data_IF_005146138487
#
_entry.id   IF_005146138487
#
_cell.length_a   1.000
_cell.length_b   1.000
_cell.length_c   1.000
_cell.angle_alpha   90.00
_cell.angle_beta   90.00
_cell.angle_gamma   90.00
#
_symmetry.space_group_name_H-M   'P 1'
#
loop_
_entity.id
_entity.type
_entity.pdbx_description
1 polymer ?
#
# COMPACT_ATOMS: atom_id res chain seq x y z
N UNK A 1 19.12 -9.09 -2.76
CA UNK A 1 18.91 -8.05 -1.48
C UNK A 1 18.41 -8.31 -0.98
N UNK A 2 18.30 -8.86 0.40
CA UNK A 2 16.94 -9.04 1.32
C UNK A 2 16.31 -9.98 0.80
N UNK A 3 16.70 -11.40 1.38
CA UNK A 3 16.28 -13.03 1.27
C UNK A 3 15.47 -13.46 2.37
N UNK A 4 15.55 -12.70 3.61
CA UNK A 4 14.11 -12.78 4.30
C UNK A 4 13.29 -12.83 4.08
N UNK A 5 12.02 -12.69 5.29
CA UNK A 5 10.45 -12.19 4.94
C UNK A 5 9.89 -12.24 3.31
N UNK A 6 9.22 -11.44 3.12
CA UNK A 6 9.03 -11.29 1.57
C UNK A 6 10.03 -11.34 0.39
N UNK A 7 11.28 -10.91 0.93
CA UNK A 7 12.31 -11.06 0.05
C UNK A 7 12.64 -13.05 -0.25
N UNK A 8 12.54 -13.50 0.51
CA UNK A 8 12.17 -15.31 0.20
C UNK A 8 11.12 -15.35 -0.18
N UNK A 9 9.91 -15.04 -0.06
CA UNK A 9 8.98 -15.95 -1.53
C UNK A 9 8.93 -14.93 -2.60
N UNK A 10 9.67 -13.60 -2.59
CA UNK A 10 9.91 -13.35 -4.50
C UNK A 10 11.40 -14.20 -4.45
N UNK A 11 12.08 -14.47 -3.95
CA UNK A 11 13.30 -15.59 -4.37
C UNK A 11 12.35 -16.79 -4.89
N UNK A 12 11.63 -17.35 -3.81
CA UNK A 12 10.94 -18.84 -4.17
C UNK A 12 10.32 -18.85 -5.54
N UNK A 13 9.58 -17.32 -5.60
CA UNK A 13 8.65 -17.14 -7.39
C UNK A 13 9.90 -16.84 -8.34
N UNK A 14 11.15 -16.48 -8.22
CA UNK A 14 12.23 -16.41 -8.94
C UNK A 14 12.94 -17.53 -9.22
N UNK A 15 12.56 -18.48 -8.76
CA UNK A 15 13.18 -20.08 -8.95
C UNK A 15 13.54 -21.12 -9.93
N UNK A 16 12.55 -20.75 -10.96
CA UNK A 16 13.18 -20.93 -12.20
C UNK A 16 14.59 -20.18 -13.26
N UNK A 17 14.36 -18.89 -12.47
CA UNK A 17 15.82 -17.99 -12.92
C UNK A 17 17.12 -18.88 -12.44
N UNK A 18 18.22 -18.16 -12.44
CA UNK A 18 19.46 -18.55 -11.74
C UNK A 18 20.06 -17.65 -11.24
N UNK A 19 20.07 -17.80 -9.50
CA UNK A 19 20.44 -16.86 -8.65
C UNK A 19 21.58 -17.09 -8.26
N UNK A 20 22.64 -15.95 -8.44
CA UNK A 20 24.26 -16.26 -8.39
C UNK A 20 24.84 -16.05 -6.94
N UNK A 21 23.66 -14.62 -6.68
CA UNK A 21 24.42 -14.27 -4.92
C UNK A 21 22.85 -13.87 -4.65
N UNK A 22 23.39 -14.20 -2.94
CA UNK A 22 22.02 -13.84 -2.23
C UNK A 22 23.05 -12.83 -1.02
N UNK A 23 22.03 -11.39 -1.11
CA UNK A 23 23.01 -10.62 -0.41
C UNK A 23 21.80 -10.56 1.03
N UNK A 24 22.06 -10.32 2.84
CA UNK A 24 21.01 -10.14 3.72
C UNK A 24 22.01 -9.84 4.68
N UNK A 25 21.66 -9.60 5.54
CA UNK A 25 22.27 -9.20 7.59
C UNK A 25 21.55 -10.12 8.02
N UNK A 26 21.01 -10.97 7.86
CA UNK A 26 20.62 -11.99 8.97
C UNK A 26 20.48 -13.29 8.22
N UNK A 27 21.34 -13.75 7.55
CA UNK A 27 21.59 -14.91 7.13
C UNK A 27 20.55 -16.46 8.15
N UNK A 28 20.57 -16.20 9.25
CA UNK A 28 19.56 -17.86 10.18
C UNK A 28 18.27 -17.47 9.65
N UNK A 29 17.86 -15.67 9.63
CA UNK A 29 16.44 -15.43 9.67
C UNK A 29 16.35 -16.33 7.57
N UNK A 30 17.10 -15.51 6.91
CA UNK A 30 17.05 -16.69 5.81
C UNK A 30 16.93 -18.32 5.14
N UNK A 31 17.49 -18.61 6.19
CA UNK A 31 17.44 -20.20 5.89
C UNK A 31 16.66 -20.73 6.71
N UNK A 32 15.90 -20.22 7.73
CA UNK A 32 14.33 -20.72 8.25
C UNK A 32 13.65 -20.58 7.06
N UNK A 33 13.39 -19.26 6.72
CA UNK A 33 12.51 -19.32 5.50
C UNK A 33 12.95 -20.05 4.14
N UNK A 34 14.16 -20.25 3.78
CA UNK A 34 14.49 -21.37 2.81
C UNK A 34 14.31 -22.48 3.27
N UNK A 35 14.13 -23.17 4.54
CA UNK A 35 13.41 -24.86 5.31
C UNK A 35 12.31 -24.38 5.35
N UNK A 36 11.51 -23.42 5.16
CA UNK A 36 9.84 -23.57 5.43
C UNK A 36 9.08 -23.06 4.36
N UNK A 37 9.82 -23.12 3.51
CA UNK A 37 8.85 -22.96 1.83
C UNK A 37 8.82 -24.00 1.36
N UNK A 38 6.94 -23.53 1.11
CA UNK A 38 6.25 -24.77 0.55
C UNK A 38 5.61 -24.28 -0.89
N UNK A 39 5.25 -25.14 -1.32
CA UNK A 39 4.18 -25.22 -2.91
C UNK A 39 3.08 -25.79 -2.71
N UNK A 40 2.00 -24.93 -3.01
CA UNK A 40 0.59 -25.60 -3.08
C UNK A 40 0.70 -26.53 -3.92
N UNK A 41 1.01 -26.73 -5.07
CA UNK A 41 1.00 -27.73 -6.17
C UNK A 41 2.20 -28.20 -6.67
N UNK A 42 2.26 -28.77 -7.71
CA UNK A 42 3.67 -29.61 -8.44
C UNK A 42 4.19 -28.70 -8.71
N UNK A 43 4.08 -27.22 -9.32
CA UNK A 43 5.04 -26.58 -10.07
C UNK A 43 5.78 -25.44 -9.20
N UNK A 44 4.75 -24.99 -7.95
CA UNK A 44 5.44 -24.68 -6.88
C UNK A 44 6.11 -25.29 -5.88
N UNK A 45 6.03 -26.64 -6.02
CA UNK A 45 6.93 -27.44 -5.37
C UNK A 45 8.05 -27.60 -5.99
N UNK A 46 8.26 -27.46 -7.05
CA UNK A 46 9.32 -27.22 -8.15
C UNK A 46 10.13 -25.88 -8.27
N UNK A 47 9.35 -25.20 -8.01
CA UNK A 47 10.03 -23.91 -7.42
C UNK A 47 10.89 -23.82 -6.16
N UNK A 48 10.41 -24.01 -5.29
CA UNK A 48 10.75 -23.93 -4.07
C UNK A 48 11.63 -25.19 -3.79
N UNK A 49 11.77 -26.17 -4.32
CA UNK A 49 13.15 -27.46 -4.29
C UNK A 49 13.78 -26.67 -5.23
N UNK A 50 13.81 -26.37 -6.53
CA UNK A 50 14.74 -25.26 -6.89
C UNK A 50 15.51 -24.07 -6.52
N UNK A 51 14.38 -23.59 -5.87
CA UNK A 51 15.18 -22.20 -4.83
C UNK A 51 16.57 -23.09 -3.14
N UNK A 52 15.65 -23.60 -2.74
CA UNK A 52 16.46 -24.80 -2.02
C UNK A 52 18.10 -24.96 -2.43
N UNK A 53 17.69 -25.48 -3.29
CA UNK A 53 19.38 -26.26 -4.13
C UNK A 53 19.94 -25.02 -4.98
N UNK A 54 19.21 -23.86 -5.33
CA UNK A 54 19.93 -22.31 -5.86
C UNK A 54 20.74 -21.87 -4.60
N UNK A 55 20.01 -21.52 -3.88
CA UNK A 55 20.23 -21.12 -2.25
C UNK A 55 21.69 -21.72 -1.72
N UNK A 56 22.02 -23.08 -1.65
CA UNK A 56 22.86 -23.87 -1.14
C UNK A 56 24.17 -23.22 -1.87
N UNK A 57 24.10 -23.28 -3.28
CA UNK A 57 25.40 -23.19 -4.04
C UNK A 57 25.65 -21.26 -4.22
N UNK A 58 24.31 -20.46 -4.01
CA UNK A 58 24.51 -18.77 -3.70
C UNK A 58 25.80 -18.18 -3.17
N UNK A 59 26.33 -17.24 -3.74
CA UNK A 59 27.38 -16.49 -2.85
C UNK A 59 26.56 -15.98 -2.11
N UNK A 60 27.46 -15.79 -0.42
CA UNK A 60 26.76 -15.09 0.39
C UNK A 60 27.27 -14.09 0.91
N UNK A 61 26.15 -12.58 0.75
CA UNK A 61 27.03 -11.38 1.06
C UNK A 61 26.40 -10.95 2.02
N UNK A 62 27.69 -10.00 2.91
CA UNK A 62 26.27 -9.26 4.21
C UNK A 62 26.36 -7.45 3.84
N UNK A 63 26.97 -7.41 2.56
CA UNK A 63 27.27 -6.21 2.20
C UNK A 63 26.49 -6.14 0.63
N UNK A 64 25.55 -5.54 0.10
CA UNK A 64 25.51 -5.22 -1.34
C UNK A 64 26.32 -4.52 -2.30
N UNK A 65 27.15 -4.09 -1.69
CA UNK A 65 28.33 -3.31 -2.77
C UNK A 65 29.25 -3.96 -3.17
N UNK A 66 29.82 -5.25 -1.95
CA UNK A 66 30.81 -5.92 -1.87
C UNK A 66 30.22 -6.84 -3.71
N UNK A 67 28.95 -7.58 -2.62
CA UNK A 67 28.02 -8.54 -3.84
C UNK A 67 28.01 -7.84 -4.96
N UNK A 68 27.81 -6.16 -5.52
CA UNK A 68 27.61 -5.87 -7.02
C UNK A 68 29.09 -6.18 -7.63
N UNK A 69 30.37 -5.57 -6.75
CA UNK A 69 31.74 -5.26 -7.39
C UNK A 69 32.19 -6.93 -7.63
N UNK A 70 31.76 -7.89 -6.76
CA UNK A 70 32.36 -9.11 -6.81
C UNK A 70 31.31 -9.90 -7.99
N UNK A 71 30.38 -9.66 -8.11
CA UNK A 71 29.25 -10.77 -9.18
C UNK A 71 29.15 -9.57 -10.08
N UNK A 72 29.89 -9.68 -11.03
CA UNK A 72 29.63 -8.09 -12.26
C UNK A 72 28.52 -9.22 -13.06
N UNK A 73 28.16 -10.38 -13.39
CA UNK A 73 27.87 -11.21 -14.16
C UNK A 73 26.28 -11.21 -13.81
N UNK A 74 25.67 -10.45 -12.62
CA UNK A 74 24.77 -10.59 -12.53
C UNK A 74 23.69 -9.63 -13.37
N UNK A 75 22.41 -10.21 -14.53
CA UNK A 75 21.51 -9.55 -14.85
C UNK A 75 20.44 -8.68 -13.92
N UNK A 76 19.69 -9.02 -13.16
CA UNK A 76 18.91 -8.43 -12.31
C UNK A 76 19.43 -8.49 -11.00
N UNK A 77 18.63 -7.35 -10.16
CA UNK A 77 18.74 -7.36 -8.57
C UNK A 77 17.05 -7.54 -8.38
N UNK A 78 16.79 -8.49 -7.40
CA UNK A 78 15.98 -7.94 -6.56
C UNK A 78 15.97 -7.54 -5.07
N UNK A 79 15.12 -6.40 -4.89
CA UNK A 79 15.52 -5.30 -3.39
C UNK A 79 14.25 -5.83 -2.67
N UNK A 80 13.92 -6.55 -1.67
CA UNK A 80 13.27 -6.81 -1.20
C UNK A 80 13.58 -6.56 1.12
N UNK A 81 14.19 -5.52 1.16
CA UNK A 81 14.86 -4.97 2.42
C UNK A 81 13.65 -3.78 2.95
N UNK A 82 14.29 -3.46 3.96
CA UNK A 82 13.12 -2.21 4.63
C UNK A 82 13.50 -1.10 3.53
N UNK A 83 11.87 -0.57 3.29
CA UNK A 83 11.76 0.92 2.34
C UNK A 83 12.84 1.40 2.60
N UNK A 84 13.40 2.23 3.98
CA UNK A 84 14.29 2.79 3.88
C UNK A 84 15.49 2.70 3.31
N UNK A 85 15.91 1.24 3.10
CA UNK A 85 17.65 1.16 2.21
C UNK A 85 16.84 0.97 0.57
N UNK A 86 15.77 0.55 0.12
CA UNK A 86 15.58 0.36 -1.09
C UNK A 86 16.07 1.44 -2.39
N UNK A 87 16.25 2.63 -1.74
CA UNK A 87 16.55 3.68 -3.09
C UNK A 87 17.99 3.66 -3.23
N UNK A 88 18.50 3.29 -1.91
CA UNK A 88 20.14 3.94 -2.27
C UNK A 88 20.77 2.19 -3.31
N UNK A 89 20.18 1.03 -2.76
CA UNK A 89 20.14 -0.06 -3.03
C UNK A 89 20.27 -0.28 -5.12
N UNK A 90 18.85 -0.24 -5.14
CA UNK A 90 18.08 0.48 -6.28
C UNK A 90 18.93 0.85 -7.10
N UNK A 91 19.76 2.15 -6.48
CA UNK A 91 20.27 3.38 -7.21
C UNK A 91 22.04 2.36 -7.55
N UNK A 92 22.65 1.85 -6.88
CA UNK A 92 23.75 1.43 -7.22
C UNK A 92 23.55 0.16 -8.16
N UNK A 93 22.52 -0.54 -7.78
CA UNK A 93 22.68 -1.73 -9.33
C UNK A 93 22.11 -1.11 -10.67
N UNK A 94 21.36 0.11 -10.59
CA UNK A 94 20.70 0.87 -11.58
C UNK A 94 22.09 1.49 -12.41
N UNK A 95 23.19 2.05 -11.94
CA UNK A 95 24.34 2.49 -11.81
C UNK A 95 25.47 1.66 -12.32
N UNK A 96 24.99 0.32 -12.32
CA UNK A 96 26.30 -0.59 -12.93
C UNK A 96 25.42 -1.52 -14.28
N UNK A 97 24.10 -0.14 -14.51
CA UNK A 97 23.46 -1.24 -15.83
C UNK A 97 22.37 -2.59 -15.44
N UNK A 98 22.09 -2.70 -14.53
CA UNK A 98 21.51 -3.87 -14.04
C UNK A 98 19.94 -3.93 -13.55
N UNK A 99 19.15 -4.46 -13.91
CA UNK A 99 17.82 -4.91 -14.18
C UNK A 99 17.41 -4.97 -12.14
N UNK A 100 16.35 -3.83 -12.12
CA UNK A 100 16.00 -3.89 -10.50
C UNK A 100 14.70 -4.26 -10.43
N UNK A 101 14.12 -5.24 -9.62
CA UNK A 101 12.61 -5.14 -9.06
C UNK A 101 13.30 -4.81 -7.59
N UNK A 102 12.24 -3.49 -7.40
CA UNK A 102 12.07 -3.24 -5.95
C UNK A 102 10.86 -3.79 -5.41
N UNK A 103 10.79 -4.00 -4.19
CA UNK A 103 9.47 -3.65 -3.25
C UNK A 103 8.49 -2.74 -2.94
N UNK A 104 7.95 -2.95 -2.64
CA UNK A 104 6.75 -1.52 -2.56
C UNK A 104 6.60 -1.64 -0.69
N UNK A 105 6.36 0.13 -0.23
CA UNK A 105 6.41 0.78 -1.40
C UNK A 105 8.24 1.28 -2.13
N UNK A 106 8.54 1.54 -2.84
CA UNK A 106 9.82 1.09 -3.96
C UNK A 106 10.74 2.31 -2.87
N UNK A 107 10.47 3.67 -2.97
CA UNK A 107 11.41 4.43 -1.94
C UNK A 107 10.27 5.24 -0.55
N UNK A 108 11.30 5.52 0.08
CA UNK A 108 10.89 6.25 1.68
C UNK A 108 10.48 8.06 1.15
N UNK A 109 10.67 8.72 0.05
CA UNK A 109 10.48 10.25 -0.52
C UNK A 109 10.02 10.04 -2.15
N UNK A 110 9.65 10.80 -2.59
CA UNK A 110 9.17 11.56 -3.47
C UNK A 110 10.64 11.51 -4.12
N UNK A 111 11.03 12.91 -3.70
CA UNK A 111 12.61 12.73 -3.93
C UNK A 111 13.84 11.80 -4.62
N UNK A 112 13.74 10.49 -3.88
CA UNK A 112 14.01 9.53 -4.26
C UNK A 112 13.47 8.74 -5.49
N UNK A 113 12.24 8.59 -5.62
CA UNK A 113 11.51 8.25 -6.35
C UNK A 113 11.57 8.84 -7.89
N UNK A 114 12.15 10.42 -7.83
CA UNK A 114 12.27 11.28 -8.64
C UNK A 114 13.60 10.50 -9.45
N UNK A 115 14.46 10.46 -8.20
CA UNK A 115 15.51 10.29 -8.56
C UNK A 115 15.95 8.90 -9.61
N UNK A 116 15.00 7.55 -8.79
CA UNK A 116 15.40 6.34 -9.71
C UNK A 116 14.35 6.62 -10.89
N UNK A 117 13.09 6.87 -11.14
CA UNK A 117 13.08 7.47 -12.46
C UNK A 117 13.56 8.13 -13.56
N UNK A 118 14.38 9.37 -13.13
CA UNK A 118 15.62 9.54 -13.62
C UNK A 118 16.63 8.68 -14.25
N UNK A 119 17.38 7.77 -13.35
CA UNK A 119 18.15 6.66 -13.39
C UNK A 119 17.62 5.63 -14.35
N UNK A 120 16.50 5.26 -13.86
CA UNK A 120 15.80 4.33 -14.77
C UNK A 120 16.05 4.65 -16.37
N UNK A 121 15.20 6.09 -16.82
CA UNK A 121 15.29 6.70 -18.00
C UNK A 121 16.90 6.45 -18.52
N UNK A 122 17.60 6.84 -18.06
CA UNK A 122 19.14 7.28 -18.43
C UNK A 122 19.57 5.84 -18.64
N UNK A 123 19.37 4.63 -18.12
CA UNK A 123 19.96 3.62 -17.98
C UNK A 123 19.34 2.56 -18.44
N UNK A 124 18.17 3.10 -19.11
CA UNK A 124 17.25 1.76 -19.56
C UNK A 124 16.72 0.46 -18.86
N UNK A 125 16.82 0.56 -17.74
CA UNK A 125 16.12 -0.35 -16.87
C UNK A 125 15.40 -1.03 -16.76
N UNK A 126 14.42 0.68 -17.17
CA UNK A 126 12.79 0.28 -17.26
C UNK A 126 12.14 0.24 -18.76
N UNK A 127 13.33 0.29 -19.44
CA UNK A 127 13.00 0.14 -21.34
C UNK A 127 12.09 -0.66 -21.69
N UNK A 128 11.60 -1.82 -20.59
CA UNK A 128 11.04 -2.98 -21.01
C UNK A 128 9.22 -2.66 -20.46
N UNK A 129 8.21 -2.66 -21.24
CA UNK A 129 6.88 -2.41 -20.33
C UNK A 129 6.55 -3.89 -20.35
N UNK A 130 5.87 -4.07 -19.41
CA UNK A 130 5.32 -5.59 -18.33
C UNK A 130 6.77 -6.26 -17.91
N UNK A 131 7.59 -6.29 -17.57
CA UNK A 131 8.80 -7.08 -17.43
C UNK A 131 7.85 -8.73 -17.44
N UNK A 132 6.93 -8.84 -16.90
CA UNK A 132 6.13 -10.44 -16.39
C UNK A 132 5.21 -10.76 -17.44
N UNK A 133 4.77 -9.31 -18.06
CA UNK A 133 3.82 -10.44 -19.19
C UNK A 133 4.62 -11.37 -19.89
N UNK A 134 3.13 -12.65 -19.99
CA UNK A 134 3.62 -13.91 -20.10
C UNK A 134 4.24 -14.82 -19.51
N UNK A 135 4.70 -14.62 -18.52
CA UNK A 135 4.80 -15.41 -17.25
C UNK A 135 3.40 -15.82 -16.49
N UNK A 136 3.33 -17.62 -17.18
CA UNK A 136 2.63 -18.70 -16.82
C UNK A 136 1.83 -18.51 -15.50
N UNK A 137 2.94 -18.14 -14.56
CA UNK A 137 2.40 -18.15 -12.90
C UNK A 137 1.10 -16.50 -12.76
N UNK A 138 2.16 -15.90 -13.35
CA UNK A 138 1.37 -14.61 -12.76
C UNK A 138 -0.04 -14.09 -13.80
N UNK A 139 -0.23 -14.88 -15.38
CA UNK A 139 -1.39 -14.96 -16.60
C UNK A 139 -2.36 -15.38 -15.22
N UNK A 140 -1.68 -16.42 -15.18
CA UNK A 140 -3.08 -17.99 -14.76
C UNK A 140 -3.11 -17.23 -12.97
N UNK A 141 -2.57 -16.87 -12.35
CA UNK A 141 -3.09 -15.64 -11.12
C UNK A 141 -3.81 -14.26 -11.31
N UNK A 142 -3.65 -13.68 -12.41
CA UNK A 142 -3.93 -12.67 -13.03
C UNK A 142 -5.45 -13.14 -13.75
N UNK A 143 -5.44 -14.16 -14.16
CA UNK A 143 -7.06 -14.88 -14.66
C UNK A 143 -7.84 -15.45 -13.37
N UNK A 144 -7.32 -16.09 -12.66
CA UNK A 144 -8.18 -16.62 -11.33
C UNK A 144 -8.48 -15.62 -10.29
N UNK A 145 -7.89 -14.22 -10.18
CA UNK A 145 -8.33 -12.85 -9.97
C UNK A 145 -9.25 -12.37 -10.41
N UNK A 146 -8.89 -12.27 -11.87
CA UNK A 146 -10.20 -11.70 -12.49
C UNK A 146 -11.59 -12.27 -12.29
N UNK A 147 -11.21 -13.94 -12.64
CA UNK A 147 -12.76 -14.84 -12.35
C UNK A 147 -13.65 -14.48 -11.22
N UNK A 148 -12.93 -14.61 -10.03
CA UNK A 148 -12.93 -14.12 -8.95
C UNK A 148 -13.86 -12.45 -8.80
N UNK A 149 -12.75 -11.46 -9.37
CA UNK A 149 -13.75 -10.26 -9.18
C UNK A 149 -14.78 -10.17 -10.02
N UNK A 150 -15.04 -11.04 -11.22
CA UNK A 150 -16.07 -10.77 -11.96
C UNK A 150 -17.37 -11.87 -11.50
N UNK A 151 -17.09 -12.80 -10.14
CA UNK A 151 -17.99 -13.42 -9.58
C UNK A 151 -18.34 -12.27 -8.47
N UNK A 152 -18.04 -11.24 -7.97
CA UNK A 152 -17.94 -10.64 -7.20
C UNK A 152 -18.66 -9.52 -7.21
N UNK A 153 -18.68 -8.89 -8.59
CA UNK A 153 -19.39 -7.74 -9.19
C UNK A 153 -20.60 -8.28 -9.63
N UNK A 154 -20.73 -9.53 -10.49
CA UNK A 154 -21.96 -10.48 -10.40
C UNK A 154 -23.10 -10.68 -8.68
N UNK A 155 -22.58 -10.71 -8.11
CA UNK A 155 -22.78 -11.05 -6.43
C UNK A 155 -23.25 -9.63 -6.18
N UNK A 156 -22.52 -8.37 -6.30
CA UNK A 156 -23.12 -7.21 -6.02
C UNK A 156 -24.36 -6.71 -7.02
N UNK A 157 -23.90 -7.11 -8.32
CA UNK A 157 -25.21 -6.82 -9.21
C UNK A 157 -26.55 -7.67 -8.67
N UNK A 158 -26.29 -8.81 -8.13
CA UNK A 158 -27.80 -9.93 -7.72
C UNK A 158 -28.22 -9.07 -6.73
N UNK A 159 -27.62 -8.26 -5.73
CA UNK A 159 -28.13 -7.45 -4.49
C UNK A 159 -28.74 -6.46 -4.93
N UNK A 160 -28.72 -5.89 -6.18
CA UNK A 160 -29.20 -4.54 -6.29
C UNK A 160 -28.16 -3.81 -6.51
N UNK A 161 -26.64 -4.04 -6.95
CA UNK A 161 -25.84 -2.70 -7.25
C UNK A 161 -25.36 -2.60 -6.07
N UNK A 162 -24.28 -1.77 -5.49
CA UNK A 162 -23.04 -1.37 -4.86
C UNK A 162 -23.83 -0.40 -3.62
N UNK A 163 -24.83 0.67 -4.09
CA UNK A 163 -25.20 0.92 -3.18
C UNK A 163 -26.64 0.82 -2.47
N UNK A 164 -27.40 -0.41 -3.12
CA UNK A 164 -27.92 -1.38 -1.81
C UNK A 164 -27.59 -2.42 -1.14
N UNK A 165 -26.48 -2.52 -1.74
CA UNK A 165 -25.33 -3.26 -0.78
C UNK A 165 -25.00 -2.68 0.55
N UNK A 166 -24.47 -1.06 0.58
CA UNK A 166 -23.96 -0.31 1.32
C UNK A 166 -25.10 0.06 2.28
N UNK A 167 -26.09 0.45 2.13
CA UNK A 167 -27.82 0.49 2.55
C UNK A 167 -28.02 -0.72 3.54
N UNK A 168 -27.96 -2.04 2.65
CA UNK A 168 -28.13 -3.01 4.05
C UNK A 168 -26.96 -3.47 4.47
N UNK A 169 -25.75 -3.10 4.59
CA UNK A 169 -24.70 -3.52 5.41
C UNK A 169 -23.81 -4.92 4.77
N UNK A 170 -24.21 -5.40 3.24
CA UNK A 170 -23.42 -5.83 3.33
C UNK A 170 -22.30 -5.93 2.97
N UNK A 171 -21.72 -5.10 1.96
CA UNK A 171 -20.05 -4.53 2.15
C UNK A 171 -19.06 -4.65 3.45
N UNK A 172 -20.18 -3.78 4.47
CA UNK A 172 -19.38 -3.81 6.31
C UNK A 172 -19.51 -5.20 6.48
N UNK A 173 -20.44 -5.85 5.86
CA UNK A 173 -20.27 -7.19 6.79
C UNK A 173 -19.38 -8.28 6.53
N UNK A 174 -19.37 -7.92 4.91
CA UNK A 174 -17.87 -8.81 4.15
C UNK A 174 -16.28 -8.16 4.62
N UNK A 175 -16.08 -7.25 4.72
CA UNK A 175 -14.83 -7.02 5.49
C UNK A 175 -14.91 -7.21 6.60
N UNK A 176 -16.22 -7.39 7.60
CA UNK A 176 -15.85 -7.56 8.67
C UNK A 176 -15.68 -8.92 8.76
N UNK A 177 -16.43 -10.17 8.38
CA UNK A 177 -16.00 -11.37 8.03
C UNK A 177 -15.07 -11.66 7.40
N UNK A 178 -14.28 -11.00 6.60
CA UNK A 178 -12.89 -11.19 6.12
C UNK A 178 -11.64 -10.93 7.37
N UNK A 179 -11.85 -9.57 7.47
CA UNK A 179 -10.91 -9.38 9.04
C UNK A 179 -11.56 -10.02 10.18
N UNK A 180 -12.56 -10.61 10.28
CA UNK A 180 -12.39 -11.88 11.50
C UNK A 180 -11.88 -13.08 11.14
N UNK A 181 -12.17 -13.48 9.53
CA UNK A 181 -11.24 -14.66 9.63
C UNK A 181 -9.78 -14.26 9.32
N UNK A 182 -8.95 -13.07 9.04
CA UNK A 182 -7.58 -13.29 8.93
C UNK A 182 -7.25 -12.64 11.25
N UNK A 183 -8.17 -12.40 11.60
CA UNK A 183 -7.70 -12.56 13.45
C UNK A 183 -7.56 -13.54 13.92
N UNK A 184 -8.66 -14.40 13.24
CA UNK A 184 -8.94 -16.13 13.64
C UNK A 184 -7.19 -16.76 13.36
N UNK A 185 -7.24 -16.44 12.03
CA UNK A 185 -5.63 -17.30 11.90
C UNK A 185 -4.61 -16.50 12.41
N UNK A 186 -4.55 -15.55 12.96
CA UNK A 186 -3.41 -15.10 13.54
C UNK A 186 -3.65 -15.18 14.91
N UNK A 187 -4.42 -15.34 15.48
CA UNK A 187 -4.68 -15.82 16.86
C UNK A 187 -4.34 -17.20 17.42
N UNK A 188 -4.72 -18.37 15.94
CA UNK A 188 -4.80 -19.72 15.83
C UNK A 188 -3.32 -19.95 15.73
N UNK A 189 -2.19 -19.17 14.97
CA UNK A 189 -0.90 -18.88 14.23
C UNK A 189 -1.28 -19.48 13.20
N UNK A 190 -2.30 -20.23 12.83
CA UNK A 190 -1.97 -20.60 10.66
C UNK A 190 -1.67 -19.58 9.51
N UNK A 191 -1.88 -18.36 9.94
CA UNK A 191 -0.89 -16.75 10.15
C UNK A 191 -0.10 -16.30 10.96
N UNK A 192 1.19 -16.30 10.04
CA UNK A 192 2.07 -15.80 10.95
C UNK A 192 2.58 -14.71 10.63
N UNK A 193 2.96 -13.99 12.39
CA UNK A 193 2.77 -12.28 12.12
C UNK A 193 4.17 -12.33 13.09
N UNK A 194 5.34 -12.34 12.83
CA UNK A 194 6.61 -12.04 13.23
C UNK A 194 6.38 -10.67 14.27
N UNK A 195 6.66 -11.02 15.87
CA UNK A 195 6.59 -10.30 16.26
C UNK A 195 5.50 -10.00 17.39
N UNK A 196 4.61 -10.86 16.70
CA UNK A 196 3.12 -10.84 17.26
C UNK A 196 2.81 -12.63 17.80
N UNK A 197 2.85 -13.05 17.06
CA UNK A 197 2.35 -14.25 17.25
C UNK A 197 3.43 -15.77 17.25
N UNK A 198 4.50 -15.68 16.58
CA UNK A 198 5.75 -16.50 16.52
C UNK A 198 6.89 -14.83 16.51
N UNK A 199 7.88 -15.63 17.10
CA UNK A 199 9.55 -14.56 17.42
C UNK A 199 9.00 -13.40 18.11
N UNK A 200 8.17 -12.97 18.93
CA UNK A 200 7.73 -12.20 19.19
C UNK A 200 8.95 -11.88 21.02
N UNK A 201 9.73 -10.48 20.62
CA UNK A 201 10.48 -9.79 21.02
C UNK A 201 10.05 -9.49 22.89
N UNK A 202 10.95 -8.66 23.75
CA UNK A 202 11.05 -8.12 24.09
C UNK A 202 10.01 -6.68 24.21
N UNK A 203 9.42 -6.23 24.95
CA UNK A 203 8.77 -5.05 24.86
C UNK A 203 9.72 -4.07 24.71
N UNK A 204 9.75 -3.28 23.45
CA UNK A 204 10.72 -2.02 22.87
C UNK A 204 10.69 -0.89 24.33
N UNK A 205 11.72 -0.71 24.15
CA UNK A 205 11.52 0.92 24.95
C UNK A 205 10.54 1.90 24.50
N UNK A 206 10.12 2.78 24.97
CA UNK A 206 9.27 3.81 25.01
C UNK A 206 9.51 4.65 24.03
N UNK A 207 9.25 4.29 22.79
CA UNK A 207 9.05 5.42 21.67
C UNK A 207 8.42 6.93 22.07
N UNK A 208 9.39 8.13 21.38
CA UNK A 208 8.43 9.41 21.31
C UNK A 208 6.96 9.40 20.76
N UNK A 209 6.15 9.07 21.10
CA UNK A 209 4.64 9.10 20.52
C UNK A 209 4.39 10.42 20.04
N UNK A 210 4.31 10.41 18.65
CA UNK A 210 3.27 11.98 18.01
C UNK A 210 2.25 12.22 19.20
N UNK A 211 2.74 13.20 19.81
CA UNK A 211 0.97 14.01 21.24
C UNK A 211 0.69 14.97 20.02
N UNK A 212 -0.26 15.33 19.84
CA UNK A 212 -1.20 16.72 19.61
C UNK A 212 -0.92 17.23 20.66
N UNK A 213 -0.57 19.46 20.49
CA UNK A 213 -0.77 19.73 21.32
C UNK A 213 -2.41 20.49 21.92
N UNK A 214 -2.24 20.14 23.26
CA UNK A 214 -3.46 20.78 24.08
C UNK A 214 -3.79 22.04 23.70
N UNK A 215 -3.14 22.74 22.75
CA UNK A 215 -3.44 24.32 22.11
C UNK A 215 -3.72 24.21 21.08
N UNK A 216 -3.62 23.67 20.29
CA UNK A 216 -4.42 23.21 18.73
C UNK A 216 -5.97 23.64 18.90
N UNK A 217 -6.70 23.46 19.77
CA UNK A 217 -7.92 24.01 19.80
C UNK A 217 -8.01 25.51 20.14
N UNK A 218 -7.08 26.33 20.54
CA UNK A 218 -7.43 27.45 20.96
C UNK A 218 -7.11 27.85 20.06
N UNK A 219 -5.71 27.40 19.37
CA UNK A 219 -5.55 28.44 18.09
C UNK A 219 -6.19 28.35 17.03
N UNK A 220 -6.76 27.91 16.67
CA UNK A 220 -7.64 27.34 15.76
C UNK A 220 -9.40 28.12 16.19
N UNK A 221 -9.41 28.02 17.42
CA UNK A 221 -10.62 29.15 17.70
C UNK A 221 -10.40 30.63 17.26
N UNK A 222 -8.90 31.10 17.64
CA UNK A 222 -8.88 32.20 17.45
C UNK A 222 -8.59 32.57 15.97
N UNK A 223 -8.27 31.67 15.64
CA UNK A 223 -8.18 31.77 13.78
C UNK A 223 -9.49 31.72 13.32
N UNK A 224 -10.29 31.17 13.78
CA UNK A 224 -12.25 31.75 13.35
C UNK A 224 -12.76 32.43 13.29
N UNK A 225 -12.35 32.84 15.05
CA UNK A 225 -12.80 34.26 15.28
C UNK A 225 -12.04 35.72 14.53
N UNK A 226 -11.04 35.32 13.98
CA UNK A 226 -10.53 36.49 13.13
C UNK A 226 -10.87 36.09 12.12
N UNK A 227 -11.12 35.12 10.98
CA UNK A 227 -12.00 35.03 10.01
C UNK A 227 -13.23 35.42 9.68
N UNK A 228 -14.07 35.07 10.84
CA UNK A 228 -15.25 35.62 11.24
C UNK A 228 -15.62 36.91 11.53
N UNK A 229 -14.59 37.64 11.90
CA UNK A 229 -15.04 38.87 12.08
C UNK A 229 -14.23 40.20 11.13
N UNK A 230 -13.05 39.44 10.26
CA UNK A 230 -12.96 40.01 8.55
C UNK A 230 -13.28 39.95 7.49
N UNK A 231 -14.57 39.20 7.72
CA UNK A 231 -15.36 38.39 6.16
C UNK A 231 -16.67 39.88 6.13
N UNK A 232 -16.99 39.98 4.81
CA UNK A 232 -18.46 40.44 5.11
C UNK A 232 -19.57 39.44 4.70
N UNK A 233 -20.14 39.61 6.24
CA UNK A 233 -21.46 38.90 6.33
C UNK A 233 -22.54 38.81 5.30
N UNK A 234 -22.79 40.03 4.48
CA UNK A 234 -23.61 39.65 3.71
C UNK A 234 -23.48 38.68 2.31
N UNK A 235 -21.99 39.28 2.25
CA UNK A 235 -21.91 38.06 0.78
C UNK A 235 -21.59 36.81 1.33
N UNK A 236 -21.18 36.12 2.25
CA UNK A 236 -21.58 34.66 2.74
C UNK A 236 -22.83 34.35 3.00
N UNK A 237 -23.85 35.18 3.60
CA UNK A 237 -24.79 35.25 3.51
C UNK A 237 -25.36 34.59 2.96
N UNK A 238 -25.66 35.46 1.60
CA UNK A 238 -25.41 35.60 0.36
C UNK A 238 -25.27 33.75 -0.75
N UNK A 239 -23.94 33.76 -0.22
CA UNK A 239 -23.20 32.46 -0.92
C UNK A 239 -23.70 31.34 -0.53
N UNK A 240 -24.02 31.18 0.52
CA UNK A 240 -24.43 29.91 1.50
C UNK A 240 -26.18 29.68 1.42
N UNK A 241 -27.00 31.12 0.89
CA UNK A 241 -28.10 31.00 0.21
C UNK A 241 -28.30 30.42 -0.82
N UNK A 242 -27.11 30.95 -2.02
CA UNK A 242 -27.53 30.23 -3.17
C UNK A 242 -26.74 28.59 -3.54
N UNK A 243 -26.30 28.36 -2.20
CA UNK A 243 -25.60 26.82 -2.19
C UNK A 243 -27.06 25.79 -1.79
N UNK A 244 -27.74 26.46 -0.54
CA UNK A 244 -28.67 26.09 -0.20
C UNK A 244 -29.69 26.03 -1.41
N UNK A 245 -30.35 26.76 -2.23
CA UNK A 245 -31.33 26.60 -3.21
C UNK A 245 -30.62 25.54 -4.38
N UNK A 246 -29.41 25.78 -4.69
CA UNK A 246 -29.05 24.81 -5.70
C UNK A 246 -28.65 23.26 -5.12
N UNK A 247 -28.22 23.04 -3.73
CA UNK A 247 -28.81 21.82 -3.26
C UNK A 247 -30.43 21.17 -3.39
N UNK A 248 -31.39 21.87 -3.12
CA UNK A 248 -32.56 21.89 -3.54
C UNK A 248 -33.12 21.10 -5.15
N UNK A 249 -31.99 21.91 -5.76
CA UNK A 249 -32.31 21.40 -7.26
C UNK A 249 -31.20 20.07 -7.97
N UNK A 250 -30.93 20.56 -8.99
CA UNK A 250 -30.35 19.38 -9.81
C UNK A 250 -28.66 19.94 -10.17
N UNK A 251 -28.77 21.19 -9.61
CA UNK A 251 -27.64 22.28 -10.23
C UNK A 251 -26.45 21.81 -9.80
N UNK A 252 -24.78 21.57 -10.37
CA UNK A 252 -23.82 21.52 -9.74
C UNK A 252 -23.78 22.29 -8.43
N UNK A 253 -22.91 21.58 -7.06
CA UNK A 253 -22.53 22.17 -6.35
C UNK A 253 -21.57 22.84 -6.11
N UNK A 254 -20.44 22.92 -6.79
CA UNK A 254 -19.26 22.75 -6.55
C UNK A 254 -19.18 24.22 -7.21
N UNK A 255 -19.50 25.05 -7.95
CA UNK A 255 -19.69 26.65 -7.74
C UNK A 255 -20.49 27.32 -7.16
N UNK A 256 -21.21 27.01 -6.04
CA UNK A 256 -21.90 27.69 -5.24
C UNK A 256 -20.82 27.41 -3.77
N UNK A 257 -20.14 26.32 -3.77
CA UNK A 257 -19.11 25.61 -2.83
C UNK A 257 -17.59 26.78 -3.04
N UNK A 258 -17.37 27.02 -4.34
CA UNK A 258 -16.55 27.88 -4.47
C UNK A 258 -16.99 29.24 -3.84
N UNK A 259 -17.63 29.81 -4.18
CA UNK A 259 -18.47 31.14 -3.93
C UNK A 259 -18.33 31.51 -2.57
N UNK A 260 -18.82 30.57 -1.54
CA UNK A 260 -18.99 30.25 0.00
C UNK A 260 -17.27 30.41 0.33
N UNK A 261 -16.57 29.41 -0.51
CA UNK A 261 -15.14 28.99 -0.12
C UNK A 261 -14.49 30.80 0.23
N UNK A 262 -14.99 31.45 -1.39
CA UNK A 262 -13.80 32.91 -1.67
C UNK A 262 -14.67 33.62 -0.57
N UNK A 263 -15.99 33.55 0.24
CA UNK A 263 -16.67 34.72 1.48
C UNK A 263 -16.14 34.64 2.32
N UNK A 264 -15.28 33.14 2.56
CA UNK A 264 -14.91 33.34 3.71
C UNK A 264 -15.98 32.37 4.50
N UNK A 265 -16.59 31.78 4.27
CA UNK A 265 -17.55 30.61 4.57
C UNK A 265 -16.40 29.43 5.06
N UNK A 266 -16.58 28.90 6.33
CA UNK A 266 -16.34 28.06 7.25
C UNK A 266 -16.84 26.33 6.69
N UNK A 267 -15.95 25.21 6.51
CA UNK A 267 -16.28 23.79 6.28
C UNK A 267 -17.54 23.75 7.26
N UNK A 268 -18.12 24.11 8.54
CA UNK A 268 -19.17 23.93 9.41
C UNK A 268 -20.09 24.64 8.94
N UNK A 269 -19.89 26.11 8.27
CA UNK A 269 -21.36 26.42 7.67
C UNK A 269 -21.82 25.99 6.57
N UNK A 270 -20.81 25.74 5.61
CA UNK A 270 -20.91 24.72 4.21
C UNK A 270 -21.82 24.01 4.62
N UNK A 271 -21.57 22.16 5.44
CA UNK A 271 -21.59 21.59 6.20
C UNK A 271 -22.94 21.49 6.71
N UNK A 272 -23.04 22.93 7.31
CA UNK A 272 -24.44 23.04 7.76
C UNK A 272 -25.63 23.10 6.91
N UNK A 273 -25.64 23.93 5.65
CA UNK A 273 -26.28 24.19 4.73
C UNK A 273 -26.93 22.88 4.22
N UNK A 274 -25.85 22.41 3.57
CA UNK A 274 -26.20 20.68 2.82
C UNK A 274 -26.89 19.70 3.73
N UNK A 275 -26.40 20.24 5.60
CA UNK A 275 -27.23 19.12 6.55
C UNK A 275 -28.50 18.96 6.39
N UNK A 276 -29.04 20.80 6.66
CA UNK A 276 -30.11 21.26 6.36
C UNK A 276 -30.92 20.97 5.09
N UNK A 277 -30.60 20.44 4.00
CA UNK A 277 -31.20 20.22 3.23
C UNK A 277 -31.12 18.36 2.52
N UNK A 278 -29.66 17.75 2.72
CA UNK A 278 -30.06 16.25 2.93
C UNK A 278 -30.15 15.82 4.01
N UNK A 279 -29.97 16.49 5.30
CA UNK A 279 -29.94 15.62 6.16
C UNK A 279 -28.17 15.07 6.85
N UNK A 280 -28.54 13.77 7.83
CA UNK A 280 -26.99 13.42 7.75
C UNK A 280 -27.62 12.11 7.78
N UNK A 281 -26.03 11.46 7.45
CA UNK A 281 -26.22 9.73 7.37
C UNK A 281 -26.16 9.07 8.33
N UNK A 282 -26.73 8.31 8.92
CA UNK A 282 -27.13 7.13 9.99
C UNK A 282 -26.53 5.93 9.45
N UNK A 283 -25.20 5.17 9.89
CA UNK A 283 -25.20 3.73 9.32
C UNK A 283 -26.12 2.84 9.72
N UNK A 284 -27.03 2.11 9.33
CA UNK A 284 -27.28 0.66 10.16
C UNK A 284 -26.82 0.08 11.00
N UNK A 285 -27.25 0.09 12.09
CA UNK A 285 -27.08 -1.08 13.49
C UNK A 285 -27.18 -2.49 12.71
N UNK A 286 -26.07 -2.92 12.86
CA UNK A 286 -25.53 -4.25 12.48
C UNK A 286 -25.21 -4.90 11.28
N UNK A 287 -24.00 -5.41 11.47
CA UNK A 287 -23.24 -6.37 10.58
C UNK A 287 -22.68 -7.63 11.83
#
# INVERSE_FOLDING_TARGET
VGAGGMGGTNAQALGAENIVAVCDVDFDLVMEKVAEASGDDAEEHAKVERWQQQFASAARYNDFREMLDTERGIDAVLIATPDHTHAVIAKAAMELGKHVYVQKPMTATVAESRMLARLAEETGVAGTADPFGGSYFLENLTDEMEAAMESLIDAVEAEGGMVSCIERGLIQRWISESAYKTQKEIDSGERVVIGVNKHAGEAAESQAIFSVSPHLAEQQLERLKKIKAGRDPARVEAALARLGEAARGTANLMEPIGEAVDSYATVGEISNVLRGVFGEFQEPAGF
#
